data_IF_413765806301
#
_entry.id   IF_413765806301
#
_cell.length_a   1.000
_cell.length_b   1.000
_cell.length_c   1.000
_cell.angle_alpha   90.00
_cell.angle_beta   90.00
_cell.angle_gamma   90.00
#
_symmetry.space_group_name_H-M   'P 1'
#
loop_
_entity.id
_entity.type
_entity.pdbx_description
1 polymer ?
#
# COMPACT_ATOMS: atom_id res chain seq x y z
N UNK A 1 -18.46 9.15 -13.41
CA UNK A 1 -17.84 9.64 -12.35
C UNK A 1 -16.56 10.38 -12.51
N UNK A 2 -16.51 11.78 -11.50
CA UNK A 2 -15.12 12.16 -11.36
C UNK A 2 -14.21 11.53 -10.61
N UNK A 3 -12.74 10.98 -11.22
CA UNK A 3 -11.62 10.52 -10.51
C UNK A 3 -10.73 11.47 -10.26
N UNK A 4 -9.86 11.22 -9.43
CA UNK A 4 -8.42 12.38 -9.33
C UNK A 4 -7.32 10.59 -9.80
N UNK A 5 -6.79 11.05 -11.07
CA UNK A 5 -5.91 9.77 -11.06
C UNK A 5 -4.32 10.61 -10.83
N UNK A 6 -3.08 9.82 -10.21
CA UNK A 6 -2.16 10.49 -9.96
C UNK A 6 -0.52 9.40 -10.89
N UNK A 7 -0.01 10.07 -11.46
CA UNK A 7 0.49 9.77 -12.17
C UNK A 7 2.12 9.23 -11.69
N UNK A 8 2.68 7.84 -11.59
CA UNK A 8 3.62 8.16 -9.90
C UNK A 8 5.01 8.32 -10.16
N UNK A 9 5.39 8.92 -11.40
CA UNK A 9 6.61 9.42 -12.12
C UNK A 9 6.59 10.68 -11.86
N UNK A 10 5.33 11.48 -12.36
CA UNK A 10 5.48 13.12 -12.15
C UNK A 10 5.05 13.28 -10.78
N UNK A 11 4.22 12.59 -10.24
CA UNK A 11 3.18 12.55 -8.99
C UNK A 11 1.96 14.12 -9.57
N UNK A 12 1.86 14.18 -11.07
CA UNK A 12 0.57 15.57 -11.74
C UNK A 12 -0.56 14.61 -11.43
N UNK A 13 -1.56 15.14 -10.39
CA UNK A 13 -2.86 14.67 -10.18
C UNK A 13 -3.60 15.41 -11.13
N UNK A 14 -4.49 14.68 -11.75
CA UNK A 14 -5.30 15.24 -13.03
C UNK A 14 -7.24 14.64 -12.47
N UNK A 15 -7.90 15.21 -13.37
CA UNK A 15 -8.99 14.68 -12.78
C UNK A 15 -9.39 14.17 -14.23
N UNK A 16 -9.94 12.86 -14.25
CA UNK A 16 -10.78 12.12 -15.24
C UNK A 16 -12.13 11.62 -15.17
N UNK A 17 -12.76 12.05 -15.97
CA UNK A 17 -14.22 10.83 -16.09
C UNK A 17 -14.27 9.82 -16.74
N UNK A 18 -14.34 9.10 -15.83
CA UNK A 18 -14.44 7.38 -15.73
C UNK A 18 -16.08 7.39 -15.80
N UNK A 19 -16.18 6.77 -17.55
CA UNK A 19 -17.64 5.88 -17.64
C UNK A 19 -17.79 4.93 -17.00
N UNK A 20 -18.33 4.80 -15.98
CA UNK A 20 -18.32 3.05 -15.62
C UNK A 20 -19.44 2.49 -16.60
N UNK A 21 -18.79 1.51 -17.35
CA UNK A 21 -18.77 0.35 -17.91
C UNK A 21 -17.95 -1.00 -17.11
N UNK A 22 -19.08 -1.92 -16.80
CA UNK A 22 -18.25 -2.73 -15.74
C UNK A 22 -16.68 -3.25 -15.95
N UNK A 23 -16.53 -3.24 -17.59
CA UNK A 23 -15.30 -3.56 -18.07
C UNK A 23 -14.12 -2.38 -17.75
N UNK A 24 -14.44 -1.25 -17.71
CA UNK A 24 -13.23 -0.01 -17.72
C UNK A 24 -13.07 0.17 -16.09
N UNK A 25 -13.35 -0.28 -15.32
CA UNK A 25 -13.47 -0.21 -14.13
C UNK A 25 -12.74 -2.20 -13.65
N UNK A 26 -13.19 -2.36 -14.26
CA UNK A 26 -12.08 -4.13 -14.48
C UNK A 26 -11.19 -4.26 -15.14
N UNK A 27 -10.33 -3.16 -15.93
CA UNK A 27 -9.31 -3.24 -16.80
C UNK A 27 -8.41 -1.99 -16.05
N UNK A 28 -8.90 -1.23 -15.04
CA UNK A 28 -8.43 -0.40 -14.36
C UNK A 28 -8.08 -1.72 -12.79
N UNK A 29 -8.21 -2.52 -12.77
CA UNK A 29 -9.00 -3.25 -11.36
C UNK A 29 -7.83 -4.73 -11.66
N UNK A 30 -6.93 -4.65 -12.30
CA UNK A 30 -5.63 -4.56 -11.69
C UNK A 30 -5.29 -4.53 -10.70
N UNK A 31 -5.95 -3.61 -10.23
CA UNK A 31 -5.51 -2.44 -8.94
C UNK A 31 -6.21 -3.41 -7.62
N UNK A 32 -5.03 -3.04 -6.36
CA UNK A 32 -5.17 -3.41 -5.26
C UNK A 32 -5.81 -2.12 -4.40
N UNK A 33 -6.87 -2.32 -3.82
CA UNK A 33 -7.80 -2.06 -2.49
C UNK A 33 -6.96 -1.38 -1.31
N UNK A 34 -7.03 -0.11 -1.42
CA UNK A 34 -6.00 0.84 -0.08
C UNK A 34 -7.12 0.86 0.31
N UNK A 35 -7.49 0.27 1.34
CA UNK A 35 -8.49 0.83 2.41
C UNK A 35 -8.36 2.22 3.15
N UNK A 36 -9.88 2.97 3.62
CA UNK A 36 -9.79 4.13 4.13
C UNK A 36 -8.53 4.87 5.13
N UNK A 37 -7.68 5.77 4.11
CA UNK A 37 -7.14 6.58 5.03
C UNK A 37 -7.46 7.13 5.95
N UNK A 38 -7.04 7.74 6.97
CA UNK A 38 -8.00 8.82 7.88
C UNK A 38 -7.79 10.26 7.49
N UNK A 39 -7.00 10.64 6.45
CA UNK A 39 -6.73 11.85 5.84
C UNK A 39 -7.30 11.79 4.22
N UNK A 40 -7.73 11.03 4.04
CA UNK A 40 -9.02 10.86 2.79
C UNK A 40 -10.41 10.40 2.95
N UNK A 41 -10.80 10.79 3.93
CA UNK A 41 -12.51 10.45 4.33
C UNK A 41 -13.19 10.11 3.38
N UNK A 42 -13.90 9.36 3.18
CA UNK A 42 -15.30 8.63 2.71
C UNK A 42 -14.08 9.20 1.04
N UNK A 43 -12.89 8.42 0.77
CA UNK A 43 -12.51 8.31 -0.45
C UNK A 43 -11.87 6.71 -0.47
N UNK A 44 -11.37 6.56 -1.74
CA UNK A 44 -10.79 4.95 -2.21
C UNK A 44 -9.53 4.88 -2.62
N UNK A 45 -8.67 4.29 -3.05
CA UNK A 45 -7.31 4.45 -3.25
C UNK A 45 -7.40 3.29 -3.70
N UNK A 46 -7.12 3.51 -5.23
CA UNK A 46 -6.89 1.97 -6.43
C UNK A 46 -5.41 2.18 -6.78
N UNK A 47 -4.59 1.32 -6.31
CA UNK A 47 -3.47 1.30 -7.08
C UNK A 47 -2.96 0.03 -8.00
N UNK A 48 -2.07 0.36 -8.95
CA UNK A 48 -1.48 -0.97 -10.01
C UNK A 48 -1.03 -2.08 -8.95
N UNK A 49 -1.69 -3.17 -9.26
CA UNK A 49 -1.68 -3.98 -8.79
C UNK A 49 0.33 -4.74 -9.14
N UNK A 50 0.41 -4.83 -10.38
CA UNK A 50 1.84 -5.32 -11.08
C UNK A 50 2.88 -3.80 -10.57
N UNK A 51 2.73 -3.06 -9.77
CA UNK A 51 3.56 -2.42 -9.68
C UNK A 51 4.62 -2.01 -8.64
N UNK A 52 4.60 -2.94 -7.93
CA UNK A 52 6.24 -3.64 -7.50
C UNK A 52 6.89 -4.63 -8.05
N UNK A 53 6.02 -5.45 -9.00
CA UNK A 53 6.92 -6.06 -10.23
C UNK A 53 7.44 -5.06 -11.00
N UNK A 54 7.04 -4.52 -11.50
CA UNK A 54 7.50 -3.04 -12.44
C UNK A 54 8.26 -2.63 -11.88
N UNK A 55 8.83 -2.42 -10.70
CA UNK A 55 9.97 -1.58 -9.93
C UNK A 55 9.45 -0.28 -10.35
N UNK A 56 7.84 0.22 -9.87
CA UNK A 56 7.23 1.56 -10.28
C UNK A 56 7.61 2.47 -8.86
N UNK A 57 7.84 3.60 -9.28
CA UNK A 57 8.35 4.49 -8.17
C UNK A 57 7.11 4.47 -7.21
N UNK A 58 7.42 4.17 -6.33
CA UNK A 58 6.54 4.39 -4.48
C UNK A 58 6.75 5.71 -4.02
N UNK A 59 5.68 6.26 -3.58
CA UNK A 59 5.12 7.46 -2.87
C UNK A 59 4.09 7.51 -1.69
N UNK A 60 4.16 8.10 -0.84
CA UNK A 60 2.75 8.07 0.11
C UNK A 60 1.88 9.61 -0.18
N UNK A 61 0.49 8.89 0.09
CA UNK A 61 -0.53 9.82 0.44
C UNK A 61 -1.14 9.71 2.41
N UNK A 62 -0.40 11.43 2.82
CA UNK A 62 -0.43 11.04 3.91
C UNK A 62 0.47 9.87 4.71
N UNK A 63 -0.09 8.90 5.15
CA UNK A 63 0.54 7.92 5.63
C UNK A 63 0.73 6.51 5.19
N UNK A 64 -0.25 6.24 3.86
CA UNK A 64 -0.25 5.02 3.08
C UNK A 64 0.76 4.91 2.21
N UNK A 65 1.71 4.15 1.98
CA UNK A 65 2.69 3.77 1.12
C UNK A 65 1.83 3.43 -0.26
N UNK A 66 1.89 3.90 -1.45
CA UNK A 66 1.26 3.81 -2.58
C UNK A 66 2.42 3.14 -3.52
N UNK A 67 1.98 2.31 -4.46
CA UNK A 67 2.88 2.02 -5.58
C UNK A 67 2.10 2.21 -6.83
N UNK A 68 3.38 2.86 -7.85
CA UNK A 68 2.30 2.89 -9.04
C UNK A 68 1.06 3.95 -9.45
N UNK A 69 0.60 4.03 -10.03
CA UNK A 69 -0.28 5.10 -10.91
C UNK A 69 -1.67 4.63 -9.49
N UNK A 70 -1.78 5.90 -9.11
CA UNK A 70 -3.35 6.20 -8.71
C UNK A 70 -4.50 6.34 -8.68
N UNK A 71 -5.35 5.70 -8.30
CA UNK A 71 -6.79 6.37 -8.80
C UNK A 71 -7.92 6.96 -7.63
N UNK A 72 -7.80 8.06 -7.32
CA UNK A 72 -8.55 8.14 -5.83
C UNK A 72 -10.15 8.56 -6.69
N UNK A 73 -11.08 7.71 -5.77
CA UNK A 73 -12.97 7.76 -6.07
C UNK A 73 -13.38 8.26 -4.58
N UNK A 74 -14.58 9.13 -4.82
CA UNK A 74 -15.18 9.15 -3.49
C UNK A 74 -15.73 7.82 -3.19
N UNK A 75 -16.25 7.72 -1.49
CA UNK A 75 -17.06 6.89 -1.26
C UNK A 75 -18.60 6.99 -0.56
N UNK A 76 -19.45 6.56 -0.78
CA UNK A 76 -20.62 6.47 -0.19
C UNK A 76 -20.97 5.26 0.18
N UNK A 77 -20.97 4.88 1.37
CA UNK A 77 -20.75 3.59 2.02
C UNK A 77 -20.30 2.38 1.43
N UNK A 78 -20.72 1.64 0.44
CA UNK A 78 -19.62 0.28 -0.47
C UNK A 78 -20.16 1.01 -2.21
N UNK A 79 -20.67 2.15 -2.18
CA UNK A 79 -20.77 2.77 -3.73
C UNK A 79 -19.36 3.90 -3.48
N UNK A 80 -18.70 3.28 -4.60
CA UNK A 80 -17.49 4.72 -5.59
C UNK A 80 -18.87 5.62 -6.52
N UNK A 81 -18.05 6.57 -5.85
CA UNK A 81 -18.82 8.19 -6.14
C UNK A 81 -18.22 9.00 -6.72
N UNK A 82 -18.33 10.13 -7.08
CA UNK A 82 -17.43 11.55 -7.52
C UNK A 82 -16.45 11.64 -5.87
N UNK A 83 -15.01 11.91 -7.06
CA UNK A 83 -14.34 12.58 -5.75
C UNK A 83 -14.44 13.60 -5.21
N UNK A 84 -14.95 14.12 -3.45
CA UNK A 84 -15.28 15.32 -3.30
C UNK A 84 -13.77 15.60 -2.64
N UNK A 85 -12.37 15.46 -2.23
CA UNK A 85 -11.46 15.75 -2.18
C UNK A 85 -11.14 17.20 -3.42
N UNK A 86 -10.36 18.25 -2.91
CA UNK A 86 -10.27 19.02 -3.92
C UNK A 86 -8.82 19.22 -4.07
N UNK A 87 -8.02 19.26 -5.45
CA UNK A 87 -7.08 18.23 -6.44
C UNK A 87 -5.59 19.03 -5.46
N UNK A 88 -6.26 20.26 -4.86
CA UNK A 88 -4.68 21.24 -3.93
C UNK A 88 -5.02 20.47 -2.75
N UNK A 89 -5.78 19.92 -1.80
CA UNK A 89 -5.51 18.95 -1.08
C UNK A 89 -5.46 17.82 -0.83
N UNK A 90 -5.38 16.98 -2.08
CA UNK A 90 -4.42 15.77 -2.20
C UNK A 90 -3.19 16.08 -2.45
N UNK A 91 -2.62 17.34 -3.88
CA UNK A 91 -1.68 17.38 -3.72
C UNK A 91 -0.84 17.40 -2.18
N UNK A 92 -1.73 18.11 -1.20
CA UNK A 92 -0.53 18.51 0.09
C UNK A 92 -0.55 17.56 0.89
N UNK A 93 -1.54 16.14 0.52
CA UNK A 93 -1.20 14.89 0.83
C UNK A 93 0.15 13.95 0.22
N UNK A 94 0.32 14.46 -0.42
CA UNK A 94 1.28 13.65 -1.46
C UNK A 94 2.68 13.80 -0.99
N UNK A 95 3.71 12.93 -0.67
CA UNK A 95 4.63 13.00 0.08
C UNK A 95 5.65 12.15 -1.14
N UNK A 96 6.63 12.64 -2.23
CA UNK A 96 7.44 11.79 -3.06
C UNK A 96 8.53 10.46 -2.24
N UNK A 97 8.58 11.15 -0.73
CA UNK A 97 10.20 11.19 -0.54
C UNK A 97 9.56 9.52 0.42
N UNK A 98 10.20 8.20 -0.39
CA UNK A 98 10.30 7.09 0.67
C UNK A 98 11.73 6.76 0.73
N UNK A 99 11.84 6.62 2.26
CA UNK A 99 13.26 6.56 2.94
C UNK A 99 14.23 5.26 2.47
N UNK A 100 15.10 5.27 3.08
CA UNK A 100 15.96 3.91 2.16
C UNK A 100 15.74 2.51 2.91
N UNK A 101 15.51 2.36 3.86
CA UNK A 101 13.86 1.08 4.45
C UNK A 101 13.26 0.65 3.40
N UNK A 102 12.45 1.65 3.19
CA UNK A 102 11.62 1.23 2.12
C UNK A 102 12.01 0.62 0.90
N UNK A 103 12.61 1.37 0.35
CA UNK A 103 13.30 1.09 -0.87
C UNK A 103 14.10 -0.06 -1.04
N UNK A 104 14.84 -0.04 0.16
CA UNK A 104 15.35 -1.42 0.31
C UNK A 104 14.31 -2.90 0.52
N UNK A 105 13.68 -3.01 1.21
CA UNK A 105 12.64 -3.38 1.26
C UNK A 105 11.69 -4.14 0.16
N UNK A 106 11.24 -3.10 -0.15
CA UNK A 106 10.75 -3.21 -2.15
C UNK A 106 11.20 -3.56 -3.12
N UNK A 107 12.48 -3.56 -3.16
CA UNK A 107 13.26 -4.28 -4.18
C UNK A 107 13.47 -5.43 -3.73
N UNK A 108 13.71 -6.11 -2.54
CA UNK A 108 13.83 -7.59 -1.95
C UNK A 108 12.42 -8.13 -2.35
N UNK A 109 11.23 -7.51 -2.52
CA UNK A 109 9.95 -7.97 -2.79
C UNK A 109 9.71 -7.95 -4.17
N UNK A 110 9.81 -6.93 -4.90
CA UNK A 110 9.72 -6.98 -6.59
C UNK A 110 9.59 -8.43 -7.48
N UNK A 111 10.51 -9.31 -6.86
CA UNK A 111 10.83 -10.05 -7.60
C UNK A 111 10.26 -11.58 -6.83
N UNK A 112 8.72 -11.10 -6.19
CA UNK A 112 8.22 -12.07 -5.36
C UNK A 112 6.28 -12.18 -6.05
N UNK A 113 5.79 -12.65 -5.89
CA UNK A 113 4.24 -12.83 -5.99
C UNK A 113 3.77 -12.35 -4.81
N UNK A 114 4.50 -11.18 -3.64
CA UNK A 114 3.55 -10.64 -2.74
C UNK A 114 2.63 -9.27 -3.24
N UNK A 115 1.74 -9.51 -2.46
CA UNK A 115 0.57 -8.27 -2.77
C UNK A 115 0.99 -7.43 -1.52
N UNK A 116 1.53 -5.71 -1.41
CA UNK A 116 1.41 -5.16 -0.26
C UNK A 116 0.12 -5.03 0.98
N UNK A 117 -0.65 -5.29 -0.08
CA UNK A 117 -2.34 -4.71 0.74
C UNK A 117 -3.30 -5.68 0.86
N UNK A 118 -3.08 -7.16 0.59
CA UNK A 118 -3.72 -8.35 0.69
C UNK A 118 -3.27 -8.60 1.95
N UNK A 119 -4.50 -8.43 2.83
CA UNK A 119 -4.89 -8.78 3.93
C UNK A 119 -4.91 -10.17 4.51
N UNK A 120 -3.72 -10.32 5.73
CA UNK A 120 -3.72 -11.58 6.41
C UNK A 120 -4.07 -11.63 7.76
N UNK A 121 -4.46 -12.29 8.47
CA UNK A 121 -4.93 -12.64 9.92
C UNK A 121 -3.64 -12.88 11.30
N UNK A 122 -4.07 -11.74 12.16
CA UNK A 122 -2.64 -12.41 13.22
C UNK A 122 -3.66 -12.48 14.86
N UNK A 123 -3.24 -12.57 15.95
CA UNK A 123 -4.07 -13.36 16.68
C UNK A 123 -3.22 -12.46 18.29
N UNK A 124 -3.95 -11.61 18.57
CA UNK A 124 -3.89 -11.30 19.87
C UNK A 124 -4.62 -10.61 20.92
N UNK A 125 -4.40 -11.55 22.08
CA UNK A 125 -5.23 -11.30 23.48
C UNK A 125 -6.34 -11.84 22.92
N UNK A 126 -6.22 -12.48 22.01
CA UNK A 126 -7.89 -13.82 21.66
C UNK A 126 -8.41 -13.13 20.59
N UNK A 127 -7.99 -11.93 20.40
CA UNK A 127 -8.69 -11.16 18.99
C UNK A 127 -8.08 -11.77 17.76
N UNK A 128 -8.91 -11.52 16.94
CA UNK A 128 -8.10 -11.88 15.36
C UNK A 128 -8.14 -10.35 14.29
N UNK A 129 -6.65 -9.66 14.46
CA UNK A 129 -6.71 -8.84 13.70
C UNK A 129 -6.07 -8.85 12.22
N UNK A 130 -7.05 -8.13 11.35
CA UNK A 130 -6.57 -8.49 9.85
C UNK A 130 -5.71 -7.25 9.81
N UNK A 131 -4.06 -7.27 9.09
CA UNK A 131 -3.38 -7.06 8.82
C UNK A 131 -2.44 -6.84 7.34
N UNK A 132 -2.11 -6.11 6.88
CA UNK A 132 -1.39 -6.46 5.81
C UNK A 132 0.11 -6.19 5.63
N UNK A 133 0.73 -6.49 4.42
CA UNK A 133 2.02 -6.68 4.89
C UNK A 133 2.78 -4.78 4.55
N UNK A 134 2.39 -3.84 3.85
CA UNK A 134 2.71 -2.73 3.73
C UNK A 134 2.52 -1.62 5.56
N UNK A 135 1.45 -2.55 5.94
CA UNK A 135 1.47 -2.51 7.66
C UNK A 135 2.61 -2.78 8.70
N UNK A 136 3.17 -3.84 8.00
CA UNK A 136 4.48 -4.28 8.74
C UNK A 136 5.58 -3.44 8.56
N UNK A 137 5.37 -3.20 7.01
CA UNK A 137 6.49 -2.33 6.72
C UNK A 137 6.45 -0.92 7.76
N UNK A 138 5.56 -0.47 7.70
CA UNK A 138 5.44 1.01 8.56
C UNK A 138 6.02 0.09 9.79
N UNK A 139 5.83 -0.56 10.38
CA UNK A 139 5.82 -0.74 12.08
C UNK A 139 7.29 -1.33 11.58
N UNK A 140 8.18 -1.65 11.14
CA UNK A 140 9.40 -1.71 11.39
C UNK A 140 10.25 -0.90 10.31
N UNK A 141 10.08 0.35 10.25
CA UNK A 141 10.09 1.54 9.26
C UNK A 141 10.20 2.34 10.50
N UNK A 142 9.59 3.01 11.54
CA UNK A 142 9.79 3.17 13.07
C UNK A 142 10.28 2.57 14.09
N UNK A 143 10.95 1.32 13.71
CA UNK A 143 11.80 0.79 14.85
C UNK A 143 13.09 1.43 14.81
N UNK A 144 14.27 0.66 15.98
CA UNK A 144 15.66 0.92 16.04
C UNK A 144 15.96 0.35 14.75
N UNK A 145 17.67 0.87 14.09
CA UNK A 145 18.23 0.41 12.65
C UNK A 145 18.83 -1.33 13.57
N UNK A 146 18.43 -1.53 14.55
CA UNK A 146 18.99 -3.24 14.94
C UNK A 146 18.43 -3.56 14.04
N UNK A 147 16.83 -2.94 14.44
CA UNK A 147 15.20 -4.32 14.38
C UNK A 147 15.48 -4.16 12.46
N UNK A 148 15.84 -2.67 11.91
CA UNK A 148 15.36 -3.18 10.82
C UNK A 148 16.37 -3.46 9.81
N UNK A 149 17.39 -3.90 10.19
CA UNK A 149 18.55 -4.47 9.56
C UNK A 149 18.61 -6.27 9.81
N UNK A 150 17.71 -6.73 11.33
CA UNK A 150 17.79 -7.81 11.11
C UNK A 150 16.40 -8.33 10.32
N UNK A 151 15.54 -7.17 10.65
CA UNK A 151 14.55 -7.48 9.07
C UNK A 151 14.75 -7.81 7.92
N UNK A 152 15.35 -7.24 7.13
CA UNK A 152 15.60 -7.08 5.55
C UNK A 152 16.68 -8.36 6.05
N UNK A 153 17.71 -8.54 6.39
CA UNK A 153 18.41 -9.58 6.72
C UNK A 153 17.58 -11.08 6.29
N UNK A 154 16.36 -11.34 7.46
CA UNK A 154 15.55 -12.15 7.71
C UNK A 154 14.98 -12.62 6.15
N UNK A 155 13.82 -11.21 5.48
CA UNK A 155 13.91 -10.96 4.68
C UNK A 155 14.38 -11.62 3.11
N UNK A 156 15.95 -10.98 2.77
CA UNK A 156 16.86 -11.68 2.01
C UNK A 156 16.66 -13.25 2.25
N UNK A 157 16.94 -13.77 3.11
CA UNK A 157 16.69 -15.24 3.32
C UNK A 157 15.73 -15.95 2.95
N UNK A 158 14.33 -15.19 3.21
CA UNK A 158 13.02 -16.30 2.47
C UNK A 158 13.12 -15.75 1.48
N UNK A 159 13.08 -14.61 0.54
CA UNK A 159 13.23 -14.54 -0.55
C UNK A 159 14.21 -15.37 -1.45
N UNK A 160 15.78 -15.33 -1.24
CA UNK A 160 16.62 -16.69 -1.65
C UNK A 160 16.05 -17.95 -1.06
N UNK A 161 15.43 -18.23 -0.71
CA UNK A 161 15.20 -19.38 -0.29
C UNK A 161 14.25 -19.83 -0.96
N UNK A 162 13.14 -19.05 -1.69
CA UNK A 162 11.95 -19.24 -2.95
C UNK A 162 10.92 -19.54 -1.44
N UNK A 163 11.06 -19.09 -0.09
CA UNK A 163 9.66 -19.39 0.96
C UNK A 163 8.82 -18.46 0.46
N UNK A 164 7.58 -18.91 1.15
CA UNK A 164 6.56 -18.44 1.11
C UNK A 164 6.66 -16.80 1.50
N UNK A 165 6.83 -15.35 1.29
CA UNK A 165 7.08 -14.01 1.56
C UNK A 165 6.13 -13.63 2.43
N UNK A 166 5.08 -13.95 1.93
CA UNK A 166 3.42 -14.21 2.84
C UNK A 166 3.53 -13.97 4.16
N UNK A 167 3.81 -15.61 4.21
CA UNK A 167 3.78 -16.42 5.39
C UNK A 167 5.38 -15.52 6.75
N UNK A 168 6.01 -14.87 5.77
CA UNK A 168 7.47 -14.26 6.60
C UNK A 168 6.31 -13.05 7.28
N UNK A 169 5.55 -12.44 6.01
CA UNK A 169 5.39 -10.95 6.77
C UNK A 169 4.05 -11.25 7.28
N UNK A 170 3.06 -12.58 7.70
CA UNK A 170 2.36 -12.40 9.04
C UNK A 170 3.29 -12.79 9.67
N UNK A 171 4.40 -13.64 10.03
CA UNK A 171 5.06 -13.71 11.01
C UNK A 171 5.92 -12.43 12.03
N UNK A 172 6.79 -11.87 11.00
CA UNK A 172 7.00 -10.35 11.58
C UNK A 172 5.64 -9.71 12.15
N UNK A 173 4.81 -9.81 11.26
CA UNK A 173 3.19 -8.76 12.18
C UNK A 173 2.92 -9.85 13.49
N UNK A 174 2.74 -10.65 13.51
CA UNK A 174 2.57 -11.03 15.06
C UNK A 174 3.78 -11.55 16.10
N UNK A 175 4.92 -11.23 15.37
CA UNK A 175 5.95 -10.98 16.54
C UNK A 175 5.81 -8.99 17.30
N UNK A 176 5.65 -8.01 16.17
CA UNK A 176 5.08 -7.25 16.31
C UNK A 176 4.20 -6.43 17.45
N UNK A 177 3.06 -7.16 16.81
CA UNK A 177 1.83 -7.25 17.71
C UNK A 177 2.04 -7.39 19.22
N UNK A 178 2.95 -8.73 19.51
CA UNK A 178 3.39 -9.83 20.58
C UNK A 178 4.54 -8.04 21.46
N UNK A 179 5.07 -7.60 20.89
CA UNK A 179 6.01 -6.75 21.34
C UNK A 179 5.06 -4.96 21.50
N UNK A 180 4.36 -4.64 20.71
CA UNK A 180 3.55 -3.51 20.99
C UNK A 180 2.61 -3.93 22.18
N UNK A 181 2.79 -2.89 23.22
CA UNK A 181 1.95 -3.22 24.41
C UNK A 181 0.39 -3.24 24.25
#
# INVERSE_FOLDING_TARGET
MKALSIDNQTLAVQEIDITMAANTVYTFFSSILIDELAGLKEHVIYADANALSEKKKPYFIGEQLVLGDALILGRDGFDDVDAKIAKKELLALIHPDVNAFYKEVLELLADTDINLYKTFTVEKNGEKIALNTEWVLYTFNIADERTKEYFINELQKAVTAKSKVAEYMQKMAQLAMNVAA
#
